data_IF_635507801802
#
_entry.id   IF_635507801802
#
_cell.length_a   1.000
_cell.length_b   1.000
_cell.length_c   1.000
_cell.angle_alpha   90.00
_cell.angle_beta   90.00
_cell.angle_gamma   90.00
#
_symmetry.space_group_name_H-M   'P 1'
#
loop_
_entity.id
_entity.type
_entity.pdbx_description
1 polymer ?
#
# COMPACT_ATOMS: atom_id res chain seq x y z
N UNK A 1 -1.21 48.11 36.76
CA UNK A 1 -1.04 48.41 35.27
C UNK A 1 -0.60 47.16 34.73
N UNK A 2 0.94 46.66 35.25
CA UNK A 2 1.47 45.60 34.36
C UNK A 2 1.05 44.45 34.42
N UNK A 3 -0.04 43.91 35.64
CA UNK A 3 -0.77 42.92 35.53
C UNK A 3 -1.45 42.21 34.38
N UNK A 4 -1.84 43.80 33.59
CA UNK A 4 -3.40 43.44 32.45
C UNK A 4 -2.10 42.87 31.46
N UNK A 5 -0.81 43.85 30.92
CA UNK A 5 -0.47 43.33 29.83
C UNK A 5 0.21 42.01 30.15
N UNK A 6 0.32 41.62 31.27
CA UNK A 6 0.67 39.88 31.30
C UNK A 6 0.08 39.03 30.78
N UNK A 7 -1.43 39.38 31.02
CA UNK A 7 -2.61 38.79 30.91
C UNK A 7 -2.63 39.03 29.58
N UNK A 8 -2.73 39.94 28.81
CA UNK A 8 -3.09 39.98 27.25
C UNK A 8 -1.65 39.17 26.35
N UNK A 9 -0.32 39.27 27.03
CA UNK A 9 0.59 38.60 26.34
C UNK A 9 0.47 37.20 26.12
N UNK A 10 -0.14 36.53 27.88
CA UNK A 10 -0.55 35.39 27.69
C UNK A 10 -1.84 35.21 27.04
N UNK A 11 -2.80 35.54 26.77
CA UNK A 11 -3.68 35.24 25.78
C UNK A 11 -3.30 35.30 24.38
N UNK A 12 -2.49 36.54 23.94
CA UNK A 12 -2.19 36.12 22.58
C UNK A 12 -0.79 35.23 21.94
N UNK A 13 -0.62 34.87 23.24
CA UNK A 13 0.73 33.73 23.01
C UNK A 13 -0.44 32.34 23.15
N UNK A 14 -1.77 32.10 23.72
CA UNK A 14 -2.79 31.07 23.70
C UNK A 14 -3.14 30.80 22.77
N UNK A 15 -3.72 32.21 22.17
CA UNK A 15 -4.30 32.68 20.90
C UNK A 15 -3.40 32.26 19.25
N UNK A 16 -2.21 32.79 19.71
CA UNK A 16 -1.22 32.50 18.85
C UNK A 16 -0.76 31.28 18.53
N UNK A 17 -0.61 29.88 19.93
CA UNK A 17 -0.13 28.99 19.92
C UNK A 17 -1.28 27.85 18.93
N UNK A 18 -2.60 28.47 19.08
CA UNK A 18 -4.13 27.20 18.65
C UNK A 18 -3.54 27.62 17.35
N UNK A 19 -2.99 28.13 16.54
CA UNK A 19 -2.96 28.52 14.72
C UNK A 19 -1.54 27.34 14.48
N UNK A 20 -0.67 26.73 15.14
CA UNK A 20 0.39 25.85 14.56
C UNK A 20 0.00 24.46 14.63
N UNK A 21 -1.47 23.81 14.93
CA UNK A 21 -1.82 22.06 14.93
C UNK A 21 -2.02 22.35 13.78
N UNK A 22 -1.23 22.18 12.58
CA UNK A 22 -1.81 21.54 11.21
C UNK A 22 -1.99 20.21 11.99
N UNK A 23 -3.05 19.94 12.22
CA UNK A 23 -3.32 18.11 11.91
C UNK A 23 -3.08 17.07 11.39
N UNK A 24 -2.47 16.51 11.55
CA UNK A 24 -1.99 15.31 10.75
C UNK A 24 -3.30 15.10 10.32
N UNK A 25 -4.15 14.82 8.84
CA UNK A 25 -5.30 13.92 8.10
C UNK A 25 -4.61 12.42 8.19
N UNK A 26 -5.18 11.66 9.46
CA UNK A 26 -4.73 9.86 8.88
C UNK A 26 -5.73 9.58 8.67
N UNK A 27 -5.35 8.78 7.92
CA UNK A 27 -6.43 7.66 7.06
C UNK A 27 -6.75 6.42 6.99
N UNK A 28 -7.24 5.37 8.16
CA UNK A 28 -6.65 4.06 7.82
C UNK A 28 -7.81 3.63 6.63
N UNK A 29 -6.83 2.70 5.55
CA UNK A 29 -8.25 1.75 5.01
C UNK A 29 -7.69 0.29 4.62
N UNK A 30 -8.40 -0.62 4.48
CA UNK A 30 -7.65 -2.13 4.53
C UNK A 30 -8.58 -2.79 3.65
N UNK A 31 -7.80 -3.67 3.24
CA UNK A 31 -8.52 -4.76 2.27
C UNK A 31 -8.08 -6.23 2.63
N UNK A 32 -9.48 -6.76 2.64
CA UNK A 32 -9.22 -8.38 2.65
C UNK A 32 -9.69 -9.18 1.70
N UNK A 33 -9.16 -9.95 1.12
CA UNK A 33 -9.34 -10.76 -0.25
C UNK A 33 -9.25 -12.16 0.11
N UNK A 34 -10.56 -13.02 -0.20
CA UNK A 34 -9.77 -14.30 -0.18
C UNK A 34 -10.74 -15.26 -1.64
N UNK A 35 -10.03 -16.19 -1.79
CA UNK A 35 -10.34 -16.62 -2.74
C UNK A 35 -10.27 -18.11 -3.01
N UNK A 36 -11.30 -19.01 -3.57
CA UNK A 36 -10.89 -20.22 -4.04
C UNK A 36 -11.20 -20.38 -5.62
N UNK A 37 -10.10 -21.22 -5.60
CA UNK A 37 -9.59 -21.43 -7.45
C UNK A 37 -9.00 -23.05 -7.88
N UNK A 38 -10.15 -23.87 -8.85
CA UNK A 38 -9.76 -24.95 -9.21
C UNK A 38 -9.39 -24.46 -10.49
N UNK A 39 -8.71 -25.22 -11.16
CA UNK A 39 -8.61 -25.75 -12.52
C UNK A 39 -7.61 -26.76 -12.61
N UNK A 40 -7.59 -27.32 -13.84
CA UNK A 40 -6.78 -28.68 -13.61
C UNK A 40 -6.18 -28.75 -15.65
N UNK A 41 -5.41 -28.81 -15.63
CA UNK A 41 -4.35 -28.71 -17.44
C UNK A 41 -3.74 -30.03 -17.73
N UNK A 42 -3.35 -30.44 -18.36
CA UNK A 42 -2.67 -31.78 -19.01
C UNK A 42 -1.01 -30.55 -19.32
N UNK A 43 -0.24 -31.09 -18.80
CA UNK A 43 0.98 -30.41 -18.53
C UNK A 43 1.44 -30.13 -20.24
N UNK A 44 0.99 -31.05 -21.29
CA UNK A 44 1.61 -30.75 -22.61
C UNK A 44 0.19 -30.50 -23.32
N UNK A 45 -0.34 -29.47 -23.78
CA UNK A 45 -1.55 -29.94 -25.16
C UNK A 45 -1.25 -30.63 -26.34
N UNK A 46 -0.30 -30.87 -26.30
CA UNK A 46 0.40 -31.61 -27.48
C UNK A 46 0.33 -33.28 -27.28
N UNK A 47 0.67 -33.60 -26.23
CA UNK A 47 0.72 -35.03 -25.81
C UNK A 47 -0.71 -35.46 -25.11
N UNK A 48 -1.44 -36.29 -26.01
CA UNK A 48 -2.49 -36.97 -25.20
C UNK A 48 -2.40 -37.83 -23.74
N UNK A 49 -1.44 -37.61 -23.13
CA UNK A 49 -1.11 -38.81 -22.10
C UNK A 49 -1.79 -38.15 -20.96
N UNK A 50 -3.31 -39.24 -20.65
CA UNK A 50 -3.52 -38.20 -19.26
C UNK A 50 -3.18 -38.27 -17.97
N UNK A 51 -2.19 -38.95 -17.94
CA UNK A 51 -1.29 -39.38 -16.54
C UNK A 51 -0.82 -38.11 -16.31
N UNK A 52 -0.09 -36.69 -16.71
CA UNK A 52 0.49 -35.76 -16.36
C UNK A 52 -0.36 -34.94 -16.52
N UNK A 53 -1.55 -34.95 -15.56
CA UNK A 53 -2.65 -33.87 -15.52
C UNK A 53 -2.14 -32.97 -14.43
N UNK A 54 -2.07 -31.37 -14.49
CA UNK A 54 -1.71 -30.51 -13.06
C UNK A 54 -3.23 -30.24 -12.81
N UNK A 55 -3.40 -30.90 -11.50
CA UNK A 55 -4.84 -30.49 -10.87
C UNK A 55 -4.44 -28.66 -9.73
N UNK A 56 -4.63 -28.07 -10.10
CA UNK A 56 -4.68 -26.82 -9.08
C UNK A 56 -5.93 -26.57 -8.27
N UNK A 57 -5.99 -27.02 -6.82
CA UNK A 57 -7.17 -26.94 -5.64
C UNK A 57 -6.76 -25.96 -4.50
N UNK A 58 -6.89 -24.46 -4.64
CA UNK A 58 -6.75 -23.88 -3.42
C UNK A 58 -7.43 -22.79 -2.86
N UNK A 59 -7.43 -23.03 -1.60
CA UNK A 59 -7.81 -21.95 -0.90
C UNK A 59 -6.75 -20.86 -0.41
N UNK A 60 -7.13 -19.75 -0.76
CA UNK A 60 -6.36 -18.01 -0.48
C UNK A 60 -6.47 -17.46 -0.02
N UNK A 61 -5.74 -16.61 1.23
CA UNK A 61 -6.22 -15.19 1.31
C UNK A 61 -5.09 -14.20 1.82
N UNK A 62 -5.35 -12.85 1.65
CA UNK A 62 -4.63 -11.67 2.05
C UNK A 62 -5.24 -10.79 2.37
N UNK A 63 -4.37 -9.74 3.39
CA UNK A 63 -5.07 -8.72 4.00
C UNK A 63 -4.15 -7.72 3.56
N UNK A 64 -4.47 -6.56 3.41
CA UNK A 64 -3.23 -5.03 3.39
C UNK A 64 -3.89 -4.30 4.11
N UNK A 65 -3.51 -3.09 4.52
CA UNK A 65 -3.63 -2.10 5.49
C UNK A 65 -2.84 -0.87 5.35
N UNK A 66 -3.17 -0.24 5.29
CA UNK A 66 -2.88 1.32 4.62
C UNK A 66 -2.98 2.11 5.23
N UNK A 67 -2.59 2.91 5.77
CA UNK A 67 -2.04 4.58 6.16
C UNK A 67 -2.14 5.42 5.85
N UNK A 68 -3.04 6.29 5.22
CA UNK A 68 -2.52 7.58 4.86
C UNK A 68 -2.36 9.18 5.34
N UNK A 69 -1.54 9.56 5.64
CA UNK A 69 -1.00 10.38 6.12
C UNK A 69 -1.06 11.79 5.24
N UNK A 70 -2.08 12.78 5.72
CA UNK A 70 -1.35 14.30 4.61
C UNK A 70 -1.14 15.42 5.91
N UNK A 71 0.28 16.23 5.34
CA UNK A 71 0.25 16.82 6.66
C UNK A 71 0.04 18.16 6.08
N UNK A 72 -0.15 18.88 4.85
CA UNK A 72 -1.26 19.82 4.15
C UNK A 72 -1.69 19.19 2.65
N UNK A 73 -2.07 20.30 2.11
CA UNK A 73 -1.90 20.23 0.50
C UNK A 73 -0.85 19.92 -0.45
N UNK A 74 0.36 19.92 -0.09
CA UNK A 74 1.51 19.91 -0.83
C UNK A 74 2.40 18.50 -0.46
N UNK A 75 2.12 18.05 0.50
CA UNK A 75 2.62 16.63 1.23
C UNK A 75 1.68 15.55 2.08
N UNK A 76 1.85 14.73 1.21
CA UNK A 76 1.11 13.14 1.64
C UNK A 76 2.29 12.18 1.96
N UNK A 77 2.01 11.42 2.74
CA UNK A 77 2.41 10.04 2.93
C UNK A 77 1.87 8.42 3.07
N UNK A 78 2.69 7.88 2.71
CA UNK A 78 1.71 6.58 2.75
C UNK A 78 2.55 5.20 3.58
N UNK A 79 2.45 4.70 4.57
CA UNK A 79 2.53 3.31 4.84
C UNK A 79 1.74 2.18 5.04
N UNK A 80 2.04 1.28 4.17
CA UNK A 80 1.10 0.06 3.37
C UNK A 80 1.95 -0.77 4.35
N UNK A 81 0.99 -1.89 5.38
CA UNK A 81 1.51 -3.75 4.74
C UNK A 81 0.44 -4.56 4.25
N UNK A 82 1.23 -5.63 3.81
CA UNK A 82 0.50 -6.98 3.23
C UNK A 82 0.51 -7.84 4.21
N UNK A 83 -0.38 -8.31 4.57
CA UNK A 83 -0.12 -9.67 5.19
C UNK A 83 -0.89 -10.65 4.48
N UNK A 84 0.18 -11.74 3.84
CA UNK A 84 -0.33 -12.91 3.60
C UNK A 84 0.56 -13.81 2.75
N UNK A 85 -0.08 -13.52 0.81
CA UNK A 85 -0.20 -14.64 0.12
C UNK A 85 -0.33 -16.18 0.93
N UNK A 86 -1.35 -16.25 1.76
CA UNK A 86 -1.67 -17.49 2.42
C UNK A 86 -1.97 -18.67 1.65
N UNK A 87 -1.53 -19.71 1.17
CA UNK A 87 -2.37 -21.21 0.82
C UNK A 87 -2.81 -21.71 1.91
N UNK A 88 -3.97 -22.35 2.08
CA UNK A 88 -4.63 -22.92 2.98
C UNK A 88 -3.93 -24.41 2.81
N UNK A 89 -3.33 -25.01 3.75
CA UNK A 89 -3.16 -26.34 3.85
C UNK A 89 -1.82 -26.57 3.14
N UNK A 90 -1.58 -25.44 2.75
CA UNK A 90 0.20 -25.67 2.07
C UNK A 90 0.95 -25.67 3.42
N UNK A 91 2.14 -26.94 3.76
CA UNK A 91 3.02 -27.12 4.80
C UNK A 91 4.41 -26.88 4.14
N UNK A 92 5.24 -27.06 5.68
CA UNK A 92 6.94 -26.72 4.61
C UNK A 92 7.22 -25.83 4.32
N UNK A 93 8.35 -25.33 3.48
CA UNK A 93 9.52 -24.50 3.37
C UNK A 93 8.79 -23.18 2.71
N UNK A 94 8.47 -22.40 3.15
CA UNK A 94 8.00 -21.36 2.14
C UNK A 94 6.16 -21.01 2.39
N UNK A 95 5.63 -21.87 3.25
CA UNK A 95 4.53 -21.61 4.10
C UNK A 95 4.64 -20.10 4.87
N UNK A 96 3.83 -19.37 4.76
CA UNK A 96 3.41 -17.91 5.02
C UNK A 96 2.57 -18.19 6.54
N UNK A 97 2.03 -19.44 6.82
CA UNK A 97 0.76 -19.37 7.55
C UNK A 97 -0.33 -20.41 6.68
N UNK A 98 -1.10 -20.71 7.07
CA UNK A 98 -2.53 -21.39 6.65
C UNK A 98 -2.53 -22.74 7.00
N UNK A 99 -1.66 -23.61 7.67
CA UNK A 99 -1.15 -24.73 8.02
C UNK A 99 -1.64 -25.55 9.44
N UNK A 100 -1.88 -26.22 10.03
CA UNK A 100 -2.05 -26.45 11.51
C UNK A 100 -1.02 -25.57 12.31
N UNK A 101 -0.83 -24.61 13.30
CA UNK A 101 -0.16 -23.78 13.69
C UNK A 101 0.46 -22.83 13.24
N UNK A 102 -0.60 -22.06 12.52
CA UNK A 102 0.18 -21.15 11.38
C UNK A 102 0.50 -19.24 11.56
N UNK A 103 1.70 -19.49 12.81
CA UNK A 103 2.19 -18.44 13.37
C UNK A 103 3.09 -17.90 12.37
N UNK A 104 3.48 -17.93 11.27
CA UNK A 104 4.04 -17.76 10.51
C UNK A 104 4.44 -16.12 9.91
N UNK A 105 5.68 -16.03 9.48
CA UNK A 105 6.48 -14.90 9.10
C UNK A 105 5.36 -14.22 7.66
N UNK A 106 4.52 -13.41 7.85
CA UNK A 106 4.23 -13.05 6.80
C UNK A 106 3.57 -11.69 6.16
N UNK A 107 4.25 -10.54 7.09
CA UNK A 107 3.93 -9.34 6.89
C UNK A 107 5.53 -8.61 6.44
N UNK A 108 4.65 -8.03 5.27
CA UNK A 108 5.46 -7.25 3.85
C UNK A 108 5.11 -5.68 3.90
N UNK A 109 5.97 -4.95 4.22
CA UNK A 109 5.95 -3.91 3.61
C UNK A 109 5.43 -3.21 2.15
N UNK A 110 4.36 -3.35 1.72
CA UNK A 110 3.43 -2.84 0.91
C UNK A 110 3.94 -1.22 -0.37
N UNK A 111 3.79 -0.39 0.70
CA UNK A 111 4.34 0.99 0.78
C UNK A 111 4.66 1.65 1.57
N UNK A 112 5.57 2.48 1.16
CA UNK A 112 6.68 3.57 2.21
C UNK A 112 7.03 4.44 1.56
N UNK A 113 6.11 5.83 1.01
CA UNK A 113 6.42 6.98 0.39
C UNK A 113 6.27 8.14 0.95
N UNK A 114 6.81 9.14 0.75
CA UNK A 114 6.45 10.76 0.59
C UNK A 114 6.37 11.07 -0.75
N UNK A 115 5.05 11.58 -0.78
CA UNK A 115 5.04 12.40 -1.88
C UNK A 115 4.56 13.86 -1.84
N UNK A 116 5.43 14.93 -2.34
CA UNK A 116 4.99 16.24 -2.44
C UNK A 116 5.50 17.15 -3.59
N UNK A 117 4.74 18.06 -3.73
CA UNK A 117 4.70 19.14 -4.87
C UNK A 117 6.46 20.07 -4.88
N UNK A 118 6.84 20.49 -6.02
CA UNK A 118 8.18 20.74 -6.07
C UNK A 118 7.66 22.69 -5.84
N UNK A 119 8.74 23.25 -5.09
CA UNK A 119 8.35 24.42 -4.98
C UNK A 119 8.69 25.18 -6.18
N UNK A 120 7.48 26.15 -6.40
CA UNK A 120 7.49 27.00 -7.31
C UNK A 120 6.99 26.12 -8.56
N UNK A 121 6.40 24.97 -8.65
CA UNK A 121 5.58 24.25 -10.33
C UNK A 121 4.56 23.25 -9.03
N UNK A 122 3.44 23.60 -8.83
CA UNK A 122 2.76 23.27 -8.52
C UNK A 122 1.73 21.84 -8.61
N UNK A 123 2.11 22.35 -10.18
CA UNK A 123 1.25 21.03 -11.15
C UNK A 123 2.54 19.53 -11.15
N UNK A 124 3.62 19.45 -10.63
CA UNK A 124 4.64 18.63 -10.19
C UNK A 124 4.57 18.02 -8.88
N UNK A 125 4.40 16.76 -8.92
CA UNK A 125 4.08 15.79 -7.87
C UNK A 125 5.40 14.98 -8.18
N UNK A 126 6.42 15.09 -6.78
CA UNK A 126 7.60 13.89 -6.53
C UNK A 126 7.13 13.15 -5.23
N UNK A 127 7.39 12.09 -5.98
CA UNK A 127 7.19 10.78 -4.80
C UNK A 127 8.77 10.30 -4.64
N UNK A 128 8.72 9.76 -3.19
CA UNK A 128 9.94 9.19 -3.24
C UNK A 128 10.11 8.12 -2.23
N UNK A 129 10.28 6.72 -2.42
CA UNK A 129 10.30 5.49 -1.30
C UNK A 129 9.64 4.44 -2.13
N UNK A 130 9.02 3.17 -1.80
CA UNK A 130 8.29 2.01 -2.17
C UNK A 130 6.74 2.60 -2.53
N UNK A 131 6.50 2.27 -3.81
CA UNK A 131 5.27 3.34 -4.35
C UNK A 131 4.89 2.28 -5.29
N UNK A 132 3.84 1.96 -5.60
CA UNK A 132 2.47 1.40 -6.72
C UNK A 132 2.88 2.53 -8.03
N UNK A 133 3.70 1.88 -9.03
CA UNK A 133 4.26 2.65 -10.24
C UNK A 133 2.84 2.14 -11.40
N UNK A 134 2.34 2.76 -12.05
CA UNK A 134 1.60 2.20 -13.17
C UNK A 134 2.26 3.08 -14.73
N UNK A 135 2.43 2.52 -15.32
CA UNK A 135 1.93 3.33 -16.98
C UNK A 135 0.96 3.80 -17.65
N UNK A 136 1.26 4.48 -18.64
CA UNK A 136 -0.39 4.99 -19.30
C UNK A 136 -0.76 3.12 -19.91
N UNK A 137 -1.70 2.65 -19.74
CA UNK A 137 -2.52 1.60 -20.27
C UNK A 137 -3.74 1.94 -21.16
N UNK A 138 -4.36 1.25 -21.82
CA UNK A 138 -6.26 1.62 -22.49
C UNK A 138 -6.92 0.71 -21.47
N UNK A 139 -6.76 1.04 -20.16
CA UNK A 139 -7.73 -0.01 -19.21
C UNK A 139 -8.39 -0.71 -18.97
N UNK A 140 -8.27 -1.67 -20.96
CA UNK A 140 -9.31 -3.11 -20.98
C UNK A 140 -8.13 -4.34 -20.35
N UNK A 141 -6.77 -4.20 -20.06
CA UNK A 141 -6.04 -5.27 -19.05
C UNK A 141 -5.95 -5.08 -18.20
N UNK A 142 -6.79 -4.29 -16.84
CA UNK A 142 -6.66 -4.20 -15.64
C UNK A 142 -5.56 -3.58 -14.77
N UNK A 143 -4.69 -3.25 -16.10
CA UNK A 143 -3.25 -2.99 -15.91
C UNK A 143 -2.36 -2.50 -16.82
N UNK A 144 -1.51 -1.85 -17.21
CA UNK A 144 -0.13 -1.49 -17.66
C UNK A 144 0.55 -2.82 -18.42
N UNK A 145 0.22 -2.69 -20.03
CA UNK A 145 0.67 -4.17 -20.21
C UNK A 145 2.34 -3.86 -20.43
N UNK A 146 3.33 -2.72 -20.19
CA UNK A 146 4.75 -1.99 -20.09
C UNK A 146 5.23 -2.28 -18.63
N UNK A 147 4.69 -1.46 -17.80
CA UNK A 147 5.04 -1.61 -16.26
C UNK A 147 3.39 -1.12 -15.38
N UNK A 148 3.74 -2.71 -14.23
CA UNK A 148 2.33 -2.48 -13.40
C UNK A 148 2.93 -3.00 -12.39
N UNK A 149 3.84 -1.98 -11.48
CA UNK A 149 3.79 -2.81 -9.90
C UNK A 149 4.69 -2.05 -9.30
N UNK A 150 5.02 -2.61 -7.65
CA UNK A 150 5.65 -1.86 -6.77
C UNK A 150 6.88 -1.74 -7.06
N UNK A 151 7.69 -0.27 -6.52
CA UNK A 151 8.77 -0.16 -6.92
C UNK A 151 9.18 0.24 -6.18
N UNK A 152 10.70 0.28 -5.44
CA UNK A 152 11.40 1.55 -4.84
C UNK A 152 12.04 2.76 -5.49
N UNK A 153 11.84 3.27 -5.66
CA UNK A 153 12.75 4.80 -6.25
C UNK A 153 12.09 6.24 -5.74
N UNK A 154 12.13 7.13 -6.72
CA UNK A 154 12.22 8.27 -7.41
C UNK A 154 10.93 8.42 -8.84
N UNK A 155 9.77 8.84 -8.47
CA UNK A 155 9.25 9.20 -9.29
C UNK A 155 8.46 11.21 -9.66
N UNK A 156 8.71 11.41 -10.89
CA UNK A 156 8.11 13.13 -10.76
C UNK A 156 7.27 12.64 -12.19
N UNK A 157 6.02 13.73 -11.77
CA UNK A 157 4.79 13.30 -12.74
C UNK A 157 3.93 14.56 -12.58
N UNK A 158 3.53 14.97 -13.68
CA UNK A 158 2.59 16.22 -13.53
C UNK A 158 1.18 15.61 -13.34
N UNK A 159 0.52 15.95 -12.10
CA UNK A 159 -0.92 16.01 -12.26
C UNK A 159 -1.80 16.85 -11.45
#
# INVERSE_FOLDING_TARGET
MKKIFVLFALAAMVLGAAGLAHALDVKAKGQFIANYTYWSTAKNFRDGDSNANTMHNSMQHRARLYMDFRANENVNMQVAFEIGDVTWGKSGSGSVGGDVSADGKSVEVKRAYLEFKMPGYTSLVTTVGTMGAVFPSSGFFGGSAIFDDDVTGITVANK
#
